data_IF_009140717208
#
_entry.id   IF_009140717208
#
_cell.length_a   1.000
_cell.length_b   1.000
_cell.length_c   1.000
_cell.angle_alpha   90.00
_cell.angle_beta   90.00
_cell.angle_gamma   90.00
#
_symmetry.space_group_name_H-M   'P 1'
#
loop_
_entity.id
_entity.type
_entity.pdbx_description
1 polymer ?
#
# COMPACT_ATOMS: atom_id res chain seq x y z
N UNK A 1 6.73 5.73 -11.66
CA UNK A 1 7.52 4.91 -10.59
C UNK A 1 6.80 4.66 -9.18
N UNK A 2 6.53 3.45 -8.74
CA UNK A 2 5.51 3.53 -7.74
C UNK A 2 6.49 2.93 -6.24
N UNK A 3 5.93 3.46 -5.33
CA UNK A 3 6.42 2.91 -3.68
C UNK A 3 5.67 2.46 -2.47
N UNK A 4 6.14 1.12 -2.41
CA UNK A 4 5.28 -0.18 -2.39
C UNK A 4 5.83 0.40 -0.76
N UNK A 5 4.94 0.34 0.16
CA UNK A 5 4.69 0.50 1.61
C UNK A 5 4.35 -0.91 2.24
N UNK A 6 4.70 -1.90 2.16
CA UNK A 6 4.47 -2.67 3.37
C UNK A 6 4.07 -2.17 4.88
N UNK A 7 3.44 -2.47 5.22
CA UNK A 7 2.60 -2.03 6.76
C UNK A 7 2.09 -0.55 6.53
N UNK A 8 1.26 0.02 5.57
CA UNK A 8 0.95 1.29 5.55
C UNK A 8 -0.43 1.51 6.68
N UNK A 9 -0.65 0.62 6.85
CA UNK A 9 -2.00 1.08 8.29
C UNK A 9 -1.57 1.33 9.42
N UNK A 10 0.12 0.44 9.64
CA UNK A 10 0.85 0.98 11.21
C UNK A 10 0.88 1.98 11.02
N UNK A 11 1.74 2.67 12.58
CA UNK A 11 1.77 4.02 12.66
C UNK A 11 2.71 4.93 11.89
N UNK A 12 3.68 4.01 11.62
CA UNK A 12 4.67 4.68 10.95
C UNK A 12 4.21 4.80 9.92
N UNK A 13 3.78 3.67 9.16
CA UNK A 13 3.65 3.89 7.30
C UNK A 13 2.60 4.67 7.13
N UNK A 14 1.86 4.93 8.29
CA UNK A 14 0.61 5.98 7.61
C UNK A 14 1.10 7.66 7.20
N UNK A 15 2.44 7.68 8.29
CA UNK A 15 2.92 9.29 8.18
C UNK A 15 3.41 9.07 6.79
N UNK A 16 4.19 8.25 6.89
CA UNK A 16 5.39 7.42 5.84
C UNK A 16 4.89 7.94 3.98
N UNK A 17 3.33 7.19 4.51
CA UNK A 17 2.25 7.46 2.85
C UNK A 17 2.21 8.52 3.37
N UNK A 18 1.25 9.39 3.77
CA UNK A 18 0.88 10.82 3.74
C UNK A 18 1.70 11.41 2.84
N UNK A 19 3.24 11.41 3.40
CA UNK A 19 4.23 12.72 3.32
C UNK A 19 4.49 12.56 1.37
N UNK A 20 4.24 10.52 0.93
CA UNK A 20 4.60 10.30 0.08
C UNK A 20 3.53 11.36 -1.22
N UNK A 21 2.34 10.99 -0.58
CA UNK A 21 1.36 11.54 -1.53
C UNK A 21 1.03 13.31 -1.52
N UNK A 22 1.52 13.76 -0.46
CA UNK A 22 1.66 14.97 -0.54
C UNK A 22 2.78 15.58 -1.35
N UNK A 23 3.65 14.31 -1.35
CA UNK A 23 5.14 14.98 -2.63
C UNK A 23 4.34 14.91 -4.22
N UNK A 24 3.08 14.23 -4.18
CA UNK A 24 2.78 13.89 -5.46
C UNK A 24 3.84 11.73 -6.14
N UNK A 25 3.90 11.67 -5.13
CA UNK A 25 4.64 10.07 -5.54
C UNK A 25 3.28 9.11 -5.30
N UNK A 26 3.44 8.09 -6.56
CA UNK A 26 2.44 7.36 -6.74
C UNK A 26 2.76 6.27 -5.50
N UNK A 27 1.73 5.91 -4.10
CA UNK A 27 2.23 4.76 -3.61
C UNK A 27 1.57 4.02 -3.41
N UNK A 28 2.04 2.82 -3.29
CA UNK A 28 1.33 1.01 -2.95
C UNK A 28 1.21 0.83 -1.70
N UNK A 29 0.38 0.78 -0.86
CA UNK A 29 0.09 0.43 0.52
C UNK A 29 0.00 -1.21 0.48
N UNK A 30 1.21 -2.05 0.87
CA UNK A 30 0.38 -4.00 0.67
C UNK A 30 -0.17 -4.49 2.31
N UNK A 31 -1.28 -4.47 2.60
CA UNK A 31 -1.88 -4.82 3.93
C UNK A 31 -2.73 -6.25 3.35
N UNK A 32 -2.87 -6.24 4.94
CA UNK A 32 -4.00 -8.16 4.97
C UNK A 32 -5.73 -7.24 4.82
N UNK A 33 -5.26 -6.61 5.56
CA UNK A 33 -6.95 -5.94 5.38
C UNK A 33 -7.17 -4.87 4.35
N UNK A 34 -7.69 -4.73 3.33
CA UNK A 34 -7.74 -3.97 2.46
C UNK A 34 -8.75 -2.22 2.99
N UNK A 35 -10.11 -3.28 3.89
CA UNK A 35 -10.69 -2.07 4.31
C UNK A 35 -10.19 -1.30 5.08
N UNK A 36 -9.32 -2.23 6.39
CA UNK A 36 -8.68 -1.20 7.51
C UNK A 36 -8.39 0.02 6.51
N UNK A 37 -7.39 -0.71 5.60
CA UNK A 37 -6.74 0.22 5.17
C UNK A 37 -6.83 1.91 4.40
N UNK A 38 -8.38 1.19 3.25
CA UNK A 38 -8.74 2.28 2.72
C UNK A 38 -9.13 3.72 4.05
N UNK A 39 -9.99 2.56 4.97
CA UNK A 39 -10.25 3.75 6.46
C UNK A 39 -8.96 4.47 6.77
N UNK A 40 -7.84 4.06 7.03
CA UNK A 40 -6.93 4.65 7.27
C UNK A 40 -5.69 5.73 6.29
N UNK A 41 -5.66 5.40 4.80
CA UNK A 41 -5.06 5.70 4.18
C UNK A 41 -5.83 7.04 3.48
N UNK A 42 -5.05 7.60 2.84
CA UNK A 42 -5.70 8.90 2.13
C UNK A 42 -5.90 8.43 0.65
N UNK A 43 -6.85 9.46 -0.20
CA UNK A 43 -6.64 9.19 -1.78
C UNK A 43 -5.70 9.19 -2.53
N UNK A 44 -5.71 8.37 -3.17
CA UNK A 44 -4.26 8.15 -3.82
C UNK A 44 -3.15 7.34 -3.37
N UNK A 45 -3.54 6.24 -2.81
CA UNK A 45 -2.77 5.10 -2.42
C UNK A 45 -3.78 4.58 -2.91
N UNK A 46 -2.75 3.39 -3.63
CA UNK A 46 -3.47 1.88 -4.16
C UNK A 46 -3.23 0.90 -3.27
N UNK A 47 -4.48 0.18 -3.33
CA UNK A 47 -4.31 -0.69 -1.80
C UNK A 47 -3.75 -2.10 -2.15
N UNK A 48 -3.16 -2.73 -2.46
CA UNK A 48 -2.86 -4.02 -2.14
C UNK A 48 -3.26 -4.87 -1.20
N UNK A 49 -3.75 -5.72 -1.40
CA UNK A 49 -4.30 -7.17 -0.40
C UNK A 49 -3.28 -8.11 -0.48
N UNK A 50 -2.57 -8.53 0.17
CA UNK A 50 -1.12 -9.79 0.60
C UNK A 50 -0.93 -9.49 1.46
N UNK A 51 -0.52 -10.52 2.27
CA UNK A 51 0.75 -11.19 3.05
C UNK A 51 1.09 -12.77 2.87
N UNK A 52 1.14 -12.61 1.35
CA UNK A 52 1.25 -14.73 1.25
C UNK A 52 1.88 -14.28 -0.31
N UNK A 53 3.23 -14.17 -0.11
CA UNK A 53 3.91 -13.84 -1.25
C UNK A 53 4.52 -15.31 -2.10
N UNK A 54 3.91 -16.62 -1.48
CA UNK A 54 4.70 -18.07 -2.07
C UNK A 54 3.72 -18.33 -3.41
N UNK A 55 2.83 -17.52 -3.95
CA UNK A 55 2.32 -17.75 -5.50
C UNK A 55 1.41 -16.72 -5.90
N UNK A 56 2.55 -15.60 -6.53
CA UNK A 56 2.22 -14.61 -7.85
C UNK A 56 3.39 -14.50 -8.74
N UNK A 57 3.68 -15.69 -8.79
CA UNK A 57 4.84 -15.94 -10.20
C UNK A 57 3.64 -16.47 -11.00
N UNK A 58 2.12 -16.67 -11.43
CA UNK A 58 1.58 -17.04 -12.32
C UNK A 58 0.73 -15.35 -12.78
N UNK A 59 1.02 -14.80 -13.33
CA UNK A 59 0.44 -14.12 -14.48
C UNK A 59 1.21 -13.37 -15.43
N UNK A 60 2.42 -14.54 -16.37
CA UNK A 60 2.34 -14.17 -17.66
C UNK A 60 1.58 -15.00 -18.72
N UNK A 61 0.56 -13.99 -18.81
CA UNK A 61 -0.30 -14.47 -20.17
C UNK A 61 -0.48 -13.10 -20.58
#
# INVERSE_FOLDING_TARGET
MTILVAGATGTVGQHVTELLVQRGAAVRALTRNPERARAKLPEGVEIAAGIDQRNQLTDCE
#
